data_IF_291396942346
#
_entry.id   IF_291396942346
#
_cell.length_a   1.000
_cell.length_b   1.000
_cell.length_c   1.000
_cell.angle_alpha   90.00
_cell.angle_beta   90.00
_cell.angle_gamma   90.00
#
_symmetry.space_group_name_H-M   'P 1'
#
loop_
_entity.id
_entity.type
_entity.pdbx_description
1 polymer ?
#
# COMPACT_ATOMS: atom_id res chain seq x y z
N UNK A 1 -19.98 13.80 -5.37
CA UNK A 1 -18.79 13.56 -6.34
C UNK A 1 -17.36 14.19 -5.94
N UNK A 2 -16.03 13.09 -5.71
CA UNK A 2 -14.69 13.61 -5.13
C UNK A 2 -14.33 13.74 -6.47
N UNK A 3 -14.16 13.51 -7.76
CA UNK A 3 -13.44 13.80 -9.45
C UNK A 3 -14.64 14.82 -9.94
N UNK A 4 -13.57 15.87 -10.57
CA UNK A 4 -13.71 16.09 -11.77
C UNK A 4 -13.33 16.07 -13.03
N UNK A 5 -14.03 15.24 -13.87
CA UNK A 5 -13.43 14.00 -14.86
C UNK A 5 -12.54 13.10 -14.31
N UNK A 6 -11.33 13.28 -15.19
CA UNK A 6 -9.70 12.46 -14.48
C UNK A 6 -9.19 13.40 -13.60
N UNK A 7 -9.69 14.52 -12.60
CA UNK A 7 -8.79 14.48 -11.61
C UNK A 7 -9.65 14.96 -10.82
N UNK A 8 -8.80 14.57 -9.45
CA UNK A 8 -9.17 14.12 -7.73
C UNK A 8 -8.25 15.01 -7.39
N UNK A 9 -8.73 15.87 -6.37
CA UNK A 9 -8.50 16.81 -5.31
C UNK A 9 -7.06 16.01 -4.50
N UNK A 10 -6.00 16.43 -3.89
CA UNK A 10 -5.43 15.95 -3.47
C UNK A 10 -5.53 15.31 -1.61
N UNK A 11 -6.79 15.84 -1.27
CA UNK A 11 -7.06 15.38 -0.21
C UNK A 11 -8.47 14.73 -0.14
N UNK A 12 -8.79 14.43 -1.59
CA UNK A 12 -10.17 13.26 -1.90
C UNK A 12 -9.44 12.07 -2.35
N UNK A 13 -7.47 11.95 -1.79
CA UNK A 13 -7.01 10.60 -1.90
C UNK A 13 -7.35 9.30 -1.70
N UNK A 14 -8.18 9.63 -0.28
CA UNK A 14 -8.57 8.34 0.82
C UNK A 14 -9.70 7.99 -0.09
N UNK A 15 -10.76 8.50 -0.25
CA UNK A 15 -11.83 8.73 -0.59
C UNK A 15 -12.09 7.90 -2.03
N UNK A 16 -10.90 8.18 -2.69
CA UNK A 16 -11.07 7.61 -4.17
C UNK A 16 -10.62 6.17 -3.77
N UNK A 17 -9.53 6.06 -2.96
CA UNK A 17 -8.92 4.95 -3.05
C UNK A 17 -9.83 4.00 -2.39
N UNK A 18 -10.80 4.17 -1.91
CA UNK A 18 -11.88 3.52 -1.10
C UNK A 18 -12.90 2.81 -1.91
N UNK A 19 -13.33 3.70 -3.05
CA UNK A 19 -14.03 3.81 -3.94
C UNK A 19 -13.93 3.11 -4.75
N UNK A 20 -12.67 2.84 -5.12
CA UNK A 20 -11.94 1.86 -6.44
C UNK A 20 -11.69 0.86 -6.27
N UNK A 21 -10.69 0.48 -4.92
CA UNK A 21 -9.99 -0.64 -4.49
C UNK A 21 -11.35 -1.20 -3.67
N UNK A 22 -11.07 -2.95 -3.60
CA UNK A 22 -12.27 -3.34 -3.21
C UNK A 22 -10.59 -4.35 -2.03
N UNK A 23 -11.37 -5.52 -1.31
CA UNK A 23 -10.79 -6.18 -0.37
C UNK A 23 -10.15 -7.48 -1.60
N UNK A 24 -8.70 -8.01 -1.10
CA UNK A 24 -7.88 -8.77 -1.90
C UNK A 24 -7.49 -8.03 -2.78
N UNK A 25 -7.71 -6.94 -2.98
CA UNK A 25 -7.54 -6.53 -5.09
C UNK A 25 -5.52 -6.89 -4.80
N UNK A 26 -5.78 -7.27 -5.85
CA UNK A 26 -3.96 -7.15 -6.27
C UNK A 26 -3.24 -5.46 -6.84
N UNK A 27 -2.65 -4.96 -5.86
CA UNK A 27 -2.74 -3.44 -6.40
C UNK A 27 -1.09 -3.16 -6.65
N UNK A 28 -0.71 -2.92 -7.45
CA UNK A 28 0.87 -2.36 -7.71
C UNK A 28 0.83 -0.88 -7.83
N UNK A 29 1.68 -0.64 -6.38
CA UNK A 29 2.08 0.86 -6.12
C UNK A 29 3.43 1.06 -5.60
N UNK A 30 3.67 2.18 -6.63
CA UNK A 30 5.03 3.16 -7.67
C UNK A 30 5.41 2.88 -6.17
N UNK A 31 7.11 2.61 -6.26
CA UNK A 31 7.97 2.64 -5.70
C UNK A 31 9.27 1.83 -6.45
N UNK A 32 9.83 2.52 -7.28
CA UNK A 32 11.13 2.45 -8.07
C UNK A 32 12.47 2.92 -7.03
N UNK A 33 13.73 2.93 -7.59
CA UNK A 33 14.94 3.26 -6.87
C UNK A 33 14.86 4.87 -7.00
N UNK A 34 13.90 5.80 -7.56
CA UNK A 34 14.07 7.37 -7.44
C UNK A 34 12.59 7.99 -7.37
N UNK A 35 11.87 7.16 -7.91
CA UNK A 35 10.24 7.68 -7.72
C UNK A 35 9.64 7.09 -6.99
N UNK A 36 8.97 7.68 -6.19
CA UNK A 36 7.68 6.91 -5.31
C UNK A 36 6.64 8.02 -5.22
N UNK A 37 5.13 6.88 -5.45
CA UNK A 37 4.04 7.42 -5.25
C UNK A 37 3.89 7.82 -3.83
N UNK A 38 4.41 8.38 -3.42
CA UNK A 38 4.54 9.05 -1.92
C UNK A 38 2.81 9.72 -1.20
N UNK A 39 2.46 10.56 -2.16
CA UNK A 39 0.76 11.07 -1.98
C UNK A 39 -0.10 9.63 -1.88
N UNK A 40 -0.08 9.16 -2.68
CA UNK A 40 -1.28 7.97 -2.86
C UNK A 40 -0.73 7.07 -1.73
N UNK A 41 0.75 6.12 -1.32
CA UNK A 41 1.34 5.80 -0.49
C UNK A 41 0.51 5.95 1.15
N UNK A 42 0.89 7.25 1.21
CA UNK A 42 0.36 7.50 2.68
C UNK A 42 -1.10 8.04 2.94
N UNK A 43 -2.01 7.91 0.74
CA UNK A 43 -3.51 8.18 1.44
C UNK A 43 -3.93 6.56 1.62
N UNK A 44 -3.13 5.75 0.82
CA UNK A 44 -3.48 4.15 0.94
C UNK A 44 -3.26 3.73 2.54
N UNK A 45 -2.40 4.07 3.24
CA UNK A 45 -2.03 4.41 4.52
C UNK A 45 -3.41 4.23 5.69
N UNK A 46 -4.11 5.48 4.98
CA UNK A 46 -5.04 6.12 5.76
C UNK A 46 -6.49 5.58 5.32
N UNK A 47 -7.02 4.35 4.32
CA UNK A 47 -8.50 4.00 4.43
C UNK A 47 -9.06 3.32 5.45
N UNK A 48 -9.61 3.34 5.72
CA UNK A 48 -10.73 2.49 6.36
C UNK A 48 -10.27 1.02 5.84
N UNK A 49 -9.80 0.21 7.12
CA UNK A 49 -9.65 -1.05 7.02
C UNK A 49 -10.58 -2.33 6.53
N UNK A 50 -11.97 -1.65 7.31
CA UNK A 50 -13.51 -2.30 7.05
C UNK A 50 -13.61 -2.34 5.56
N UNK A 51 -12.90 -1.34 4.78
CA UNK A 51 -13.72 -0.96 3.73
C UNK A 51 -12.51 -1.91 2.68
N UNK A 52 -11.25 -1.49 2.92
CA UNK A 52 -10.17 -2.08 1.69
C UNK A 52 -9.49 -3.12 3.09
N UNK A 53 -9.15 -4.19 2.53
CA UNK A 53 -8.10 -5.32 3.27
C UNK A 53 -8.08 -6.22 2.86
N UNK A 54 -6.78 -7.04 3.28
CA UNK A 54 -6.12 -8.47 2.21
C UNK A 54 -5.57 -8.15 1.07
N UNK A 55 -5.26 -6.83 0.78
CA UNK A 55 -5.09 -6.36 -0.73
C UNK A 55 -3.81 -7.65 -0.15
N UNK A 56 -3.07 -7.65 -2.10
CA UNK A 56 -1.87 -8.30 -1.98
C UNK A 56 -0.68 -6.75 -2.69
N UNK A 57 -0.14 -6.76 -1.99
CA UNK A 57 0.64 -5.28 -3.19
C UNK A 57 2.05 -6.05 -3.80
N UNK A 58 2.01 -5.28 -4.86
CA UNK A 58 3.57 -5.94 -5.80
C UNK A 58 4.19 -4.53 -5.52
N UNK A 59 5.35 -4.36 -5.93
CA UNK A 59 6.39 -3.19 -5.80
C UNK A 59 7.38 -3.50 -6.11
N UNK A 60 8.35 -2.75 -7.32
CA UNK A 60 9.44 -3.02 -7.20
C UNK A 60 10.57 -2.45 -5.85
N UNK A 61 10.17 -1.94 -5.32
CA UNK A 61 11.04 -0.71 -4.08
C UNK A 61 10.34 -0.82 -3.20
N UNK A 62 10.21 -1.61 -1.64
CA UNK A 62 9.52 -0.85 -0.46
C UNK A 62 10.79 -0.32 0.07
N UNK A 63 10.02 1.36 0.09
CA UNK A 63 11.34 2.37 0.33
C UNK A 63 10.92 3.42 1.71
N UNK A 64 9.30 3.52 1.52
CA UNK A 64 9.08 4.57 1.80
C UNK A 64 7.99 3.35 3.57
N UNK A 65 7.95 4.06 4.36
CA UNK A 65 7.48 3.54 6.05
C UNK A 65 5.71 2.83 5.61
N UNK A 66 5.39 3.99 4.38
CA UNK A 66 3.76 3.59 4.84
C UNK A 66 3.61 2.56 3.05
N UNK A 67 4.68 2.30 2.98
CA UNK A 67 4.71 0.90 2.00
C UNK A 67 4.44 -0.13 2.89
N UNK A 68 4.95 -0.32 4.18
CA UNK A 68 4.66 -1.33 5.28
C UNK A 68 3.67 -1.06 6.61
N UNK A 69 3.39 0.49 6.65
CA UNK A 69 1.91 0.40 7.17
C UNK A 69 0.65 0.06 6.73
N UNK A 70 0.70 -0.38 5.76
CA UNK A 70 -0.90 -0.45 5.37
C UNK A 70 -1.00 -1.96 5.72
N UNK A 71 0.10 -2.84 6.31
CA UNK A 71 0.19 -4.43 7.03
C UNK A 71 0.22 -4.25 8.35
N UNK A 72 0.80 -3.44 8.94
CA UNK A 72 0.76 -3.21 10.74
C UNK A 72 -0.89 -2.98 10.61
N UNK A 73 -1.64 -2.03 10.08
CA UNK A 73 -2.57 -1.27 9.89
C UNK A 73 -3.84 -2.41 9.45
N UNK A 74 -3.70 -3.53 8.78
CA UNK A 74 -4.35 -4.86 8.70
C UNK A 74 -5.10 -4.41 6.90
N UNK A 75 -4.46 -3.31 6.34
CA UNK A 75 -5.36 -3.10 4.61
C UNK A 75 -4.50 -3.97 3.77
N UNK A 76 -3.32 -4.46 4.30
CA UNK A 76 -2.68 -5.09 3.20
C UNK A 76 -2.01 -7.03 3.94
N UNK A 77 -2.16 -7.99 3.38
CA UNK A 77 -1.86 -9.14 3.36
C UNK A 77 -0.48 -9.76 3.29
N UNK A 78 -0.53 -9.56 1.43
CA UNK A 78 0.46 -10.27 0.92
C UNK A 78 1.10 -9.40 0.70
N UNK A 79 2.80 -9.62 -0.23
CA UNK A 79 3.83 -8.70 -0.40
C UNK A 79 4.43 -9.01 -1.48
N UNK A 80 4.86 -9.07 -2.74
CA UNK A 80 5.85 -9.26 -3.86
C UNK A 80 6.66 -8.02 -3.91
N UNK A 81 8.15 -8.79 -3.72
CA UNK A 81 9.11 -7.51 -4.10
C UNK A 81 9.91 -7.46 -4.70
N UNK A 82 10.82 -6.53 -5.43
CA UNK A 82 12.12 -7.23 -5.59
C UNK A 82 13.30 -6.70 -4.79
N UNK A 83 13.07 -5.34 -4.61
CA UNK A 83 14.02 -4.36 -3.48
C UNK A 83 13.38 -3.66 -2.13
N UNK A 84 13.99 -3.76 -1.29
CA UNK A 84 13.44 -3.87 0.23
C UNK A 84 15.20 -2.40 1.35
N UNK A 85 15.58 -1.66 0.69
CA UNK A 85 17.37 -1.82 0.95
C UNK A 85 16.74 -0.81 2.39
N UNK A 86 15.92 -0.07 2.87
CA UNK A 86 16.26 0.68 4.55
C UNK A 86 14.62 0.07 4.98
N UNK A 87 13.84 -0.83 4.45
CA UNK A 87 12.71 -1.06 5.05
C UNK A 87 12.86 -2.70 5.16
N UNK A 88 14.11 -3.44 5.35
CA UNK A 88 14.30 -4.69 5.01
C UNK A 88 14.37 -5.59 5.75
N UNK A 89 14.73 -4.43 7.21
CA UNK A 89 15.09 -5.09 9.04
C UNK A 89 13.30 -5.33 9.32
N UNK A 90 12.23 -4.12 8.97
CA UNK A 90 11.10 -4.32 9.19
C UNK A 90 10.10 -5.07 8.50
N UNK A 91 10.12 -5.53 7.30
CA UNK A 91 9.96 -6.72 6.42
C UNK A 91 9.65 -7.89 7.47
N UNK A 92 11.11 -7.74 7.49
CA UNK A 92 11.33 -9.91 8.67
C UNK A 92 10.67 -9.45 9.67
N UNK A 93 10.61 -8.23 10.49
CA UNK A 93 9.72 -8.48 11.75
C UNK A 93 8.42 -8.77 11.41
N UNK A 94 7.54 -8.05 10.71
CA UNK A 94 6.76 -8.31 9.95
C UNK A 94 6.18 -9.63 9.47
N UNK A 95 7.03 -10.24 8.90
CA UNK A 95 6.55 -11.57 8.09
C UNK A 95 6.99 -12.44 9.16
N UNK A 96 8.06 -12.07 10.16
CA UNK A 96 8.20 -13.21 11.20
C UNK A 96 6.89 -12.93 12.45
N UNK A 97 6.13 -11.87 12.80
CA UNK A 97 5.27 -11.41 13.30
C UNK A 97 3.97 -12.24 12.74
N UNK A 98 3.95 -12.40 11.48
CA UNK A 98 2.50 -12.76 10.56
C UNK A 98 2.04 -11.88 10.06
N UNK A 99 2.16 -11.08 10.07
CA UNK A 99 1.48 -9.09 9.41
C UNK A 99 1.53 -9.52 8.11
N UNK A 100 2.62 -9.72 7.62
CA UNK A 100 2.82 -10.07 5.93
C UNK A 100 3.07 -11.36 5.34
N UNK A 101 2.64 -11.85 4.75
CA UNK A 101 2.65 -12.51 4.05
C UNK A 101 3.32 -12.65 2.69
N UNK A 102 4.76 -13.33 2.31
CA UNK A 102 5.16 -13.34 1.15
C UNK A 102 3.85 -14.00 -0.13
N UNK A 103 4.14 -13.50 -1.15
CA UNK A 103 3.44 -13.88 -2.38
C UNK A 103 4.37 -15.26 -3.05
N UNK A 104 3.98 -16.21 -3.21
CA UNK A 104 4.54 -17.14 -4.11
C UNK A 104 4.87 -17.07 -5.50
#
# INVERSE_FOLDING_TARGET
PFARGKRVDARDAVALLEAVLRPGDRVCLEGDNQKQADLLATALADVDSAKVHDLHMVQSGVVLPEHLDVFERGIAKRLDFAYSGPQSQRIAKLLFGGKIALGA
#
